data_IF_741396653652
#
_entry.id   IF_741396653652
#
_cell.length_a   1.000
_cell.length_b   1.000
_cell.length_c   1.000
_cell.angle_alpha   90.00
_cell.angle_beta   90.00
_cell.angle_gamma   90.00
#
_symmetry.space_group_name_H-M   'P 1'
#
loop_
_entity.id
_entity.type
_entity.pdbx_description
1 polymer ?
#
# COMPACT_ATOMS: atom_id res chain seq x y z
N UNK A 1 21.52 43.99 -3.58
CA UNK A 1 22.04 42.87 -4.45
C UNK A 1 21.83 41.44 -3.53
N UNK A 2 20.85 41.24 -2.83
CA UNK A 2 20.59 40.18 -1.97
C UNK A 2 21.38 38.78 -2.33
N UNK A 3 22.22 38.44 -1.46
CA UNK A 3 22.71 37.09 -1.55
C UNK A 3 22.02 36.22 -1.49
N UNK A 4 21.43 35.08 -1.81
CA UNK A 4 20.82 33.46 -1.25
C UNK A 4 22.22 33.31 -0.75
N UNK A 5 21.29 32.64 0.59
CA UNK A 5 22.49 32.00 1.36
C UNK A 5 23.10 31.08 0.60
N UNK A 6 23.84 30.34 0.95
CA UNK A 6 24.63 29.25 0.36
C UNK A 6 24.28 27.52 0.40
N UNK A 7 23.30 27.45 1.90
CA UNK A 7 23.11 27.03 2.37
C UNK A 7 21.63 26.24 2.30
N UNK A 8 20.73 26.84 1.15
CA UNK A 8 19.42 26.68 0.71
C UNK A 8 19.75 24.89 0.43
N UNK A 9 18.83 24.54 0.16
CA UNK A 9 18.28 23.31 -0.40
C UNK A 9 17.83 23.52 -2.08
N UNK A 10 18.81 23.22 -2.88
CA UNK A 10 18.41 23.07 -3.95
C UNK A 10 16.94 22.83 -4.32
N UNK A 11 16.11 24.00 -5.31
CA UNK A 11 14.79 23.43 -5.21
C UNK A 11 14.60 22.25 -6.48
N UNK A 12 13.41 21.31 -6.16
CA UNK A 12 13.05 20.28 -6.89
C UNK A 12 13.38 20.33 -8.45
N UNK A 13 14.66 19.67 -9.21
CA UNK A 13 14.15 19.95 -10.59
C UNK A 13 12.92 19.27 -11.77
N UNK A 14 12.09 20.20 -11.69
CA UNK A 14 10.70 19.64 -12.84
C UNK A 14 10.78 19.27 -13.69
N UNK A 15 11.99 18.98 -14.64
CA UNK A 15 12.55 18.20 -15.77
C UNK A 15 12.74 16.77 -15.16
N UNK A 16 12.72 15.92 -14.03
CA UNK A 16 12.73 15.06 -13.37
C UNK A 16 10.77 14.39 -12.92
N UNK A 17 10.11 15.08 -13.41
CA UNK A 17 8.92 14.32 -13.23
C UNK A 17 8.43 14.31 -14.18
N UNK A 18 8.28 12.29 -13.58
CA UNK A 18 7.96 11.37 -14.95
C UNK A 18 6.36 11.39 -14.64
N UNK A 19 6.04 10.75 -16.33
CA UNK A 19 4.44 11.36 -16.60
C UNK A 19 4.21 9.78 -17.74
N UNK A 20 3.39 9.41 -16.52
CA UNK A 20 2.65 7.75 -17.69
C UNK A 20 1.22 8.33 -18.30
N UNK A 21 1.09 7.87 -19.27
CA UNK A 21 -0.17 7.67 -19.93
C UNK A 21 -0.92 6.42 -19.65
N UNK A 22 -2.01 6.67 -19.12
CA UNK A 22 -3.26 5.77 -19.13
C UNK A 22 -4.32 5.77 -19.91
N UNK A 23 -4.24 4.45 -20.07
CA UNK A 23 -5.32 4.19 -21.30
C UNK A 23 -6.58 3.51 -20.78
N UNK A 24 -7.81 4.31 -20.74
CA UNK A 24 -8.74 3.59 -20.71
C UNK A 24 -9.96 2.95 -21.82
N UNK A 25 -10.97 2.17 -21.35
CA UNK A 25 -11.55 1.49 -22.33
C UNK A 25 -12.39 2.69 -23.54
N UNK A 26 -12.38 2.62 -24.74
CA UNK A 26 -12.52 3.76 -25.60
C UNK A 26 -11.87 4.27 -26.22
N UNK A 27 -10.43 3.98 -25.67
CA UNK A 27 -9.27 4.70 -26.47
C UNK A 27 -8.83 6.08 -26.13
N UNK A 28 -9.18 6.78 -24.82
CA UNK A 28 -8.73 7.61 -24.21
C UNK A 28 -7.38 7.43 -23.50
N UNK A 29 -7.06 8.28 -23.37
CA UNK A 29 -5.34 8.46 -23.20
C UNK A 29 -5.19 9.74 -21.96
N UNK A 30 -4.95 9.13 -20.37
CA UNK A 30 -4.91 10.05 -19.37
C UNK A 30 -3.47 10.29 -19.02
N UNK A 31 -2.65 11.83 -19.94
CA UNK A 31 -1.38 11.99 -19.20
C UNK A 31 -1.75 12.13 -17.56
N UNK A 32 -0.36 10.58 -16.94
CA UNK A 32 -0.69 11.07 -15.38
C UNK A 32 0.96 11.91 -14.76
N UNK A 33 1.02 13.06 -14.50
CA UNK A 33 2.37 13.54 -13.62
C UNK A 33 2.37 12.63 -12.67
N UNK A 34 3.96 12.57 -12.26
CA UNK A 34 4.37 11.47 -10.62
C UNK A 34 4.28 12.90 -9.89
N UNK A 35 4.44 12.61 -8.56
CA UNK A 35 4.87 13.74 -7.94
C UNK A 35 5.80 14.41 -8.43
N UNK A 36 6.08 15.88 -7.66
CA UNK A 36 7.87 16.52 -7.49
C UNK A 36 8.64 15.29 -7.08
N UNK A 37 9.99 15.44 -7.86
CA UNK A 37 10.65 14.47 -7.14
C UNK A 37 11.19 15.15 -6.39
N UNK A 38 12.49 14.10 -5.21
CA UNK A 38 12.53 14.65 -4.21
C UNK A 38 14.27 15.10 -4.35
N UNK A 39 14.67 16.69 -4.21
CA UNK A 39 16.02 17.00 -4.61
C UNK A 39 16.40 16.28 -6.09
N UNK A 40 17.22 15.27 -6.25
CA UNK A 40 18.00 14.85 -7.62
C UNK A 40 17.02 13.23 -8.17
N UNK A 41 16.18 12.44 -6.77
CA UNK A 41 15.41 11.78 -6.74
C UNK A 41 14.18 12.18 -7.69
N UNK A 42 13.98 11.51 -8.88
CA UNK A 42 12.68 11.11 -9.69
C UNK A 42 11.58 10.14 -9.21
N UNK A 43 10.38 10.27 -8.72
CA UNK A 43 9.54 9.20 -8.25
C UNK A 43 9.34 8.44 -10.13
N UNK A 44 9.83 7.39 -9.73
CA UNK A 44 9.35 6.52 -11.00
C UNK A 44 8.12 6.09 -11.26
N UNK A 45 7.12 5.72 -12.14
CA UNK A 45 5.86 4.94 -12.10
C UNK A 45 6.57 3.25 -12.29
N UNK A 46 5.85 2.76 -10.91
CA UNK A 46 6.37 1.15 -10.76
C UNK A 46 5.03 0.43 -10.79
N UNK A 47 3.63 0.91 -10.72
CA UNK A 47 2.73 -0.11 -11.01
C UNK A 47 1.37 1.11 -11.57
N UNK A 48 0.72 0.67 -12.44
CA UNK A 48 -0.75 1.32 -13.30
C UNK A 48 -1.66 -0.15 -12.83
N UNK A 49 -2.80 -0.16 -12.74
CA UNK A 49 -3.67 -0.69 -12.30
C UNK A 49 -5.06 0.21 -12.93
N UNK A 50 -5.72 -0.67 -13.77
CA UNK A 50 -6.77 0.01 -14.11
C UNK A 50 -7.98 -0.81 -13.47
N UNK A 51 -8.69 0.32 -12.82
CA UNK A 51 -10.25 -0.42 -12.29
C UNK A 51 -10.66 -1.66 -12.93
N UNK A 52 -11.29 -3.00 -12.33
CA UNK A 52 -12.38 -3.67 -13.34
C UNK A 52 -13.34 -3.37 -14.32
N UNK A 53 -13.99 -2.15 -13.33
CA UNK A 53 -14.65 -1.67 -13.87
C UNK A 53 -14.45 -0.90 -15.65
N UNK A 54 -13.36 -0.23 -15.25
CA UNK A 54 -12.58 0.97 -16.24
C UNK A 54 -12.93 1.84 -16.76
N UNK A 55 -13.89 2.64 -15.16
CA UNK A 55 -14.00 3.80 -14.74
C UNK A 55 -12.54 4.46 -14.46
N UNK A 56 -11.61 4.22 -13.60
CA UNK A 56 -10.64 4.72 -12.77
C UNK A 56 -9.29 3.36 -12.83
N UNK A 57 -8.34 4.00 -12.50
CA UNK A 57 -6.99 3.69 -12.48
C UNK A 57 -6.14 3.97 -11.58
N UNK A 58 -5.48 3.65 -11.11
CA UNK A 58 -4.56 3.90 -9.88
C UNK A 58 -2.92 3.28 -10.47
N UNK A 59 -1.95 4.99 -10.74
CA UNK A 59 -0.60 4.84 -10.95
C UNK A 59 0.18 5.10 -9.63
N UNK A 60 1.25 4.05 -9.26
CA UNK A 60 1.82 4.14 -7.98
C UNK A 60 3.56 4.44 -8.73
N UNK A 61 3.85 6.02 -7.79
CA UNK A 61 5.05 6.30 -8.29
C UNK A 61 6.28 6.14 -6.77
N UNK A 62 7.23 5.51 -7.19
CA UNK A 62 7.82 5.33 -5.67
C UNK A 62 9.47 6.16 -6.14
N UNK A 63 10.15 7.21 -5.20
CA UNK A 63 11.36 7.48 -5.68
C UNK A 63 12.63 6.08 -5.17
N UNK A 64 13.66 6.11 -5.58
CA UNK A 64 14.53 5.21 -5.32
C UNK A 64 15.53 6.29 -4.61
N UNK A 65 15.12 6.13 -3.18
CA UNK A 65 16.29 7.02 -2.70
C UNK A 65 17.08 5.97 -1.76
N UNK A 66 18.21 5.96 -1.93
CA UNK A 66 19.20 4.79 -0.69
C UNK A 66 18.88 5.00 0.36
N UNK A 67 18.42 3.63 0.84
CA UNK A 67 17.79 3.31 2.15
C UNK A 67 16.35 3.32 2.55
N UNK A 68 15.27 4.09 1.53
CA UNK A 68 14.23 4.20 2.10
C UNK A 68 13.70 4.32 0.92
N UNK A 69 12.50 3.12 0.62
CA UNK A 69 11.48 3.61 -0.44
C UNK A 69 10.08 4.18 0.16
N UNK A 70 10.35 5.36 -0.95
CA UNK A 70 8.78 5.97 -0.58
C UNK A 70 7.96 6.07 -1.73
N UNK A 71 6.52 5.74 -1.54
CA UNK A 71 5.85 5.89 -2.85
C UNK A 71 4.40 6.63 -2.18
N UNK A 72 4.09 7.51 -3.97
CA UNK A 72 2.77 7.55 -3.77
C UNK A 72 1.88 6.93 -4.77
N UNK A 73 0.53 6.96 -4.53
CA UNK A 73 -0.24 6.74 -5.75
C UNK A 73 -1.64 7.96 -5.89
N UNK A 74 -1.42 7.61 -7.14
CA UNK A 74 -2.32 8.90 -7.85
C UNK A 74 -3.70 8.14 -8.14
N UNK A 75 -5.01 8.20 -8.11
CA UNK A 75 -6.26 7.96 -8.85
C UNK A 75 -6.46 8.81 -9.64
N UNK A 76 -6.89 8.51 -10.91
CA UNK A 76 -7.09 8.82 -12.21
C UNK A 76 -8.45 8.26 -13.13
N UNK A 77 -8.80 9.26 -13.51
CA UNK A 77 -10.64 8.78 -14.08
C UNK A 77 -10.39 8.80 -15.43
N UNK A 78 -11.19 8.45 -16.75
CA UNK A 78 -11.04 9.09 -17.83
C UNK A 78 -11.21 10.15 -18.03
N UNK A 79 -12.15 11.15 -17.39
CA UNK A 79 -12.69 12.32 -17.08
C UNK A 79 -11.26 13.17 -16.98
N UNK A 80 -10.11 12.70 -17.39
CA UNK A 80 -8.65 13.72 -16.37
C UNK A 80 -8.38 14.17 -15.58
N UNK A 81 -9.33 13.62 -14.35
CA UNK A 81 -9.16 14.29 -13.10
C UNK A 81 -8.16 13.18 -12.32
N UNK A 82 -7.00 13.82 -11.56
CA UNK A 82 -5.81 12.96 -11.51
C UNK A 82 -5.80 13.55 -9.55
N UNK A 83 -6.63 12.77 -8.58
CA UNK A 83 -6.28 12.64 -7.42
C UNK A 83 -5.20 11.91 -6.44
N UNK A 84 -4.50 13.06 -5.57
CA UNK A 84 -3.22 11.90 -5.02
C UNK A 84 -4.11 11.21 -3.70
N UNK A 85 -3.87 10.18 -3.69
CA UNK A 85 -4.00 9.30 -2.20
C UNK A 85 -3.27 9.54 -1.26
N UNK A 86 -4.15 9.69 -0.25
CA UNK A 86 -3.63 9.95 1.19
C UNK A 86 -3.20 8.45 1.90
N UNK A 87 -2.22 8.44 2.64
CA UNK A 87 -1.21 7.43 3.37
C UNK A 87 -0.68 6.45 2.34
N UNK A 88 -0.87 7.19 1.01
CA UNK A 88 -0.64 6.09 -0.13
C UNK A 88 1.04 5.40 -0.29
N UNK A 89 1.73 5.40 0.56
CA UNK A 89 2.53 4.87 0.85
C UNK A 89 3.01 3.29 1.14
N UNK A 90 2.56 2.56 0.21
CA UNK A 90 2.18 1.30 0.25
C UNK A 90 3.34 0.53 -0.56
N UNK A 91 3.46 -0.96 -0.53
CA UNK A 91 4.17 -1.69 -1.26
C UNK A 91 3.45 -2.46 -2.19
N UNK A 92 2.28 -2.75 -2.22
CA UNK A 92 1.61 -3.82 -2.78
C UNK A 92 -0.16 -2.95 -3.26
N UNK A 93 -0.30 -3.07 -4.36
CA UNK A 93 -1.81 -2.74 -4.53
C UNK A 93 -2.36 -3.26 -5.44
N UNK A 94 -3.93 -3.79 -5.62
CA UNK A 94 -4.79 -3.92 -6.06
C UNK A 94 -6.26 -3.54 -5.84
N UNK A 95 -7.10 -4.07 -6.95
CA UNK A 95 -8.69 -3.92 -6.95
C UNK A 95 -9.30 -4.62 -6.06
N UNK A 96 -10.51 -4.24 -5.70
CA UNK A 96 -11.69 -4.89 -5.76
C UNK A 96 -12.31 -5.77 -6.82
N UNK A 97 -12.93 -6.94 -6.88
CA UNK A 97 -13.46 -6.94 -7.81
C UNK A 97 -14.76 -6.78 -8.43
N UNK A 98 -15.20 -5.84 -7.66
CA UNK A 98 -16.51 -5.07 -7.98
C UNK A 98 -15.94 -3.72 -8.45
N UNK A 99 -14.21 -3.29 -8.55
CA UNK A 99 -13.71 -2.15 -9.07
C UNK A 99 -13.80 -0.55 -8.09
N UNK A 100 -14.76 -0.71 -6.69
CA UNK A 100 -15.12 0.14 -5.78
C UNK A 100 -14.24 1.01 -5.20
N UNK A 101 -13.29 -0.26 -4.52
CA UNK A 101 -12.24 -0.03 -4.06
C UNK A 101 -11.00 -0.08 -4.33
N UNK A 102 -9.84 0.36 -3.63
CA UNK A 102 -8.31 -0.14 -4.33
C UNK A 102 -8.12 -0.26 -2.92
N UNK A 103 -7.20 -1.42 -2.66
CA UNK A 103 -6.35 -2.15 -1.58
C UNK A 103 -5.34 -1.61 -1.75
N UNK A 104 -4.12 -1.21 -0.89
CA UNK A 104 -2.96 -1.42 -0.62
C UNK A 104 -2.49 -1.49 0.55
N UNK A 105 -1.24 -2.80 0.80
CA UNK A 105 -0.68 -3.01 1.79
C UNK A 105 0.82 -2.57 1.88
N UNK A 106 1.26 -1.73 3.27
CA UNK A 106 2.64 -0.90 3.86
C UNK A 106 3.20 -2.38 4.40
N UNK A 107 3.98 -1.90 4.88
CA UNK A 107 4.80 -2.88 5.47
C UNK A 107 4.59 -4.02 6.82
N UNK A 108 3.16 -3.20 7.62
CA UNK A 108 2.87 -3.44 8.65
C UNK A 108 0.85 -3.30 8.33
N UNK A 109 0.62 -2.37 7.46
CA UNK A 109 -0.87 -2.00 7.55
C UNK A 109 -1.46 -2.16 6.11
N UNK A 110 -2.89 -2.28 6.00
CA UNK A 110 -3.41 -2.29 4.62
C UNK A 110 -4.46 -1.16 5.34
N UNK A 111 -4.69 -0.52 3.42
CA UNK A 111 -5.42 0.41 3.59
C UNK A 111 -6.53 -0.09 2.91
N UNK A 112 -7.49 0.82 2.73
CA UNK A 112 -8.30 0.64 1.68
C UNK A 112 -9.16 2.31 1.41
N UNK A 113 -8.85 2.44 0.06
CA UNK A 113 -9.74 3.60 -0.83
C UNK A 113 -10.36 3.30 -1.00
N UNK A 114 -11.82 4.65 -1.40
CA UNK A 114 -12.78 4.81 -1.61
C UNK A 114 -12.62 5.55 -3.16
N UNK A 115 -13.31 5.33 -4.03
CA UNK A 115 -12.90 6.66 -5.34
C UNK A 115 -12.83 7.97 -4.89
N UNK A 116 -13.47 8.38 -4.01
CA UNK A 116 -13.43 10.00 -3.61
C UNK A 116 -11.60 10.34 -3.23
N UNK A 117 -11.21 9.16 -2.87
CA UNK A 117 -9.89 9.09 -1.92
C UNK A 117 -10.06 8.84 -0.35
N UNK A 118 -11.58 8.65 -0.01
CA UNK A 118 -11.58 8.03 1.64
C UNK A 118 -10.67 6.72 1.70
N UNK A 119 -9.65 6.71 3.00
CA UNK A 119 -8.96 5.78 3.28
C UNK A 119 -9.34 5.21 4.58
N UNK A 120 -9.27 3.95 5.06
CA UNK A 120 -10.07 2.93 6.02
C UNK A 120 -8.66 2.64 5.97
N UNK A 121 -7.86 2.21 7.37
CA UNK A 121 -6.32 1.63 7.61
C UNK A 121 -6.88 0.60 8.72
N UNK A 122 -6.28 -0.66 8.56
CA UNK A 122 -6.51 -1.86 9.48
C UNK A 122 -4.86 -1.69 10.21
N UNK A 123 -4.23 -2.37 11.19
CA UNK A 123 -3.10 -3.18 11.31
C UNK A 123 -3.40 -4.30 11.92
N UNK A 124 -2.75 -5.28 11.06
CA UNK A 124 -3.24 -6.45 11.30
C UNK A 124 -2.74 -6.87 12.76
N UNK A 125 -2.89 -7.52 13.40
CA UNK A 125 -2.31 -8.34 14.49
C UNK A 125 -2.50 -9.88 15.45
N UNK A 126 -1.63 -9.93 15.37
CA UNK A 126 -1.66 -11.59 16.07
C UNK A 126 -2.59 -11.82 17.16
N UNK A 127 -2.96 -13.06 17.15
CA UNK A 127 -4.25 -13.73 18.29
C UNK A 127 -2.83 -13.23 19.59
N UNK A 128 -3.95 -12.54 20.98
CA UNK A 128 -3.29 -12.52 21.70
C UNK A 128 -2.75 -13.20 22.80
N UNK A 129 -2.67 -14.49 22.81
CA UNK A 129 -2.14 -15.92 23.49
C UNK A 129 -0.94 -15.99 22.73
N UNK A 130 -0.64 -15.77 21.53
CA UNK A 130 0.90 -15.73 20.96
C UNK A 130 1.74 -14.45 20.76
N UNK A 131 1.68 -13.74 21.00
CA UNK A 131 1.93 -11.83 21.63
C UNK A 131 2.09 -11.59 22.74
N UNK A 132 2.62 -12.72 24.24
CA UNK A 132 2.13 -11.71 25.48
C UNK A 132 3.23 -10.60 25.62
N UNK A 133 3.48 -9.94 24.93
CA UNK A 133 4.65 -8.59 24.73
C UNK A 133 4.77 -8.14 23.62
N UNK A 134 5.65 -6.74 23.38
CA UNK A 134 5.42 -6.56 22.37
C UNK A 134 5.91 -6.79 21.01
N UNK A 135 4.88 -6.60 20.00
CA UNK A 135 5.13 -7.49 18.66
C UNK A 135 5.31 -6.45 17.50
N UNK A 136 6.15 -7.10 16.23
CA UNK A 136 6.09 -6.62 15.10
C UNK A 136 5.54 -7.55 14.35
N UNK A 137 4.71 -7.15 13.24
CA UNK A 137 3.59 -7.59 12.49
C UNK A 137 4.40 -6.90 11.03
N UNK A 138 4.70 -8.25 9.87
CA UNK A 138 5.21 -7.85 8.66
C UNK A 138 3.67 -8.31 7.58
N UNK A 139 3.67 -7.58 7.15
CA UNK A 139 2.82 -8.40 5.93
C UNK A 139 3.30 -9.05 4.81
N UNK A 140 3.17 -10.36 4.32
CA UNK A 140 3.59 -10.89 3.92
C UNK A 140 2.82 -11.83 2.40
N UNK A 141 1.37 -10.99 2.46
CA UNK A 141 0.40 -11.59 1.47
C UNK A 141 -0.83 -11.15 1.48
N UNK A 142 -1.43 -11.21 0.57
CA UNK A 142 -2.73 -10.73 0.27
C UNK A 142 -3.33 -11.49 -0.91
N UNK A 143 -4.71 -11.90 -0.25
CA UNK A 143 -5.53 -12.54 -1.38
C UNK A 143 -7.09 -12.04 -0.98
N UNK A 144 -7.44 -11.72 -1.83
CA UNK A 144 -8.69 -10.99 -2.25
C UNK A 144 -9.80 -11.69 -2.78
N UNK A 145 -10.61 -12.67 -2.29
CA UNK A 145 -11.62 -12.92 -2.58
C UNK A 145 -12.82 -12.59 -2.48
N UNK A 146 -13.71 -12.28 -3.61
CA UNK A 146 -15.44 -11.50 -3.26
C UNK A 146 -15.13 -10.44 -2.57
N UNK A 147 -16.34 -10.50 -1.33
CA UNK A 147 -15.50 -9.07 -0.45
C UNK A 147 -15.24 -9.41 0.58
N UNK A 148 -14.45 -10.16 0.78
CA UNK A 148 -13.38 -10.67 1.88
C UNK A 148 -11.84 -10.13 1.40
N UNK A 149 -10.97 -9.93 2.31
CA UNK A 149 -9.46 -9.51 2.04
C UNK A 149 -8.55 -10.76 3.09
N UNK A 150 -7.99 -11.49 2.61
CA UNK A 150 -7.02 -12.25 3.95
C UNK A 150 -5.65 -11.64 3.59
N UNK A 151 -4.64 -11.55 5.02
CA UNK A 151 -3.86 -10.59 4.83
C UNK A 151 -2.71 -11.83 5.79
N UNK A 152 -2.27 -12.14 5.56
CA UNK A 152 -0.83 -12.92 6.03
C UNK A 152 -0.13 -11.68 6.59
N UNK A 153 0.70 -12.34 8.06
CA UNK A 153 1.49 -11.09 7.99
C UNK A 153 2.90 -12.76 8.59
N UNK A 154 4.16 -12.34 9.05
CA UNK A 154 4.69 -13.02 10.30
C UNK A 154 5.21 -11.92 10.89
N UNK A 155 4.86 -12.01 12.13
CA UNK A 155 4.97 -11.74 13.91
C UNK A 155 6.50 -12.50 14.67
N UNK A 156 6.87 -11.12 14.93
CA UNK A 156 7.83 -11.46 16.03
C UNK A 156 7.66 -10.77 17.47
N UNK A 157 7.42 -11.47 18.27
CA UNK A 157 7.29 -10.94 19.68
C UNK A 157 8.34 -10.59 20.57
N UNK A 158 8.57 -10.20 21.50
CA UNK A 158 10.04 -9.73 22.22
C UNK A 158 9.56 -10.09 23.97
N UNK A 159 10.35 -10.54 24.64
CA UNK A 159 10.34 -10.32 25.87
C UNK A 159 10.63 -9.30 26.50
N UNK A 160 11.23 -9.42 27.90
CA UNK A 160 11.36 -8.74 28.95
C UNK A 160 12.58 -7.45 28.82
N UNK A 161 13.62 -8.02 28.15
CA UNK A 161 14.89 -7.60 27.69
C UNK A 161 15.00 -7.26 26.02
N UNK A 162 13.89 -6.74 25.37
CA UNK A 162 13.80 -6.34 24.28
C UNK A 162 14.54 -7.70 23.17
N UNK A 163 15.06 -8.97 23.39
CA UNK A 163 15.01 -10.39 22.65
C UNK A 163 14.22 -10.87 22.28
N UNK A 164 13.92 -11.40 20.95
CA UNK A 164 13.02 -12.13 20.60
C UNK A 164 12.80 -13.24 20.96
N UNK A 165 11.88 -13.28 21.99
CA UNK A 165 11.12 -14.32 22.20
C UNK A 165 10.35 -15.74 21.31
N UNK A 166 9.89 -14.84 20.10
CA UNK A 166 9.63 -15.89 19.08
C UNK A 166 8.98 -15.51 18.06
N UNK A 167 8.61 -15.79 16.89
CA UNK A 167 7.96 -15.82 15.88
C UNK A 167 6.48 -16.66 15.48
N UNK A 168 5.69 -16.06 14.76
CA UNK A 168 4.11 -17.01 14.22
C UNK A 168 4.36 -16.35 12.75
N UNK A 169 2.99 -17.22 12.46
CA UNK A 169 2.31 -16.39 10.77
C UNK A 169 0.99 -16.11 11.58
N UNK A 170 0.59 -15.00 11.02
CA UNK A 170 -1.18 -14.59 11.57
C UNK A 170 -1.52 -14.79 9.90
N UNK A 171 -3.22 -15.35 9.45
CA UNK A 171 -3.74 -14.71 8.93
C UNK A 171 -5.20 -14.25 9.19
N UNK A 172 -5.73 -13.35 8.78
CA UNK A 172 -6.63 -12.39 9.08
C UNK A 172 -7.30 -12.17 8.17
N UNK A 173 -8.51 -12.69 7.66
CA UNK A 173 -9.41 -12.29 7.06
C UNK A 173 -10.71 -10.84 7.37
N UNK A 174 -10.65 -9.92 6.67
CA UNK A 174 -11.36 -9.00 6.62
C UNK A 174 -12.38 -8.58 5.50
N UNK A 175 -13.80 -8.42 6.42
CA UNK A 175 -14.82 -8.00 5.93
C UNK A 175 -14.92 -6.69 4.90
N UNK A 176 -14.84 -6.37 3.81
CA UNK A 176 -14.92 -5.34 2.81
C UNK A 176 -15.98 -4.49 2.32
N UNK A 177 -16.36 -3.52 2.57
CA UNK A 177 -15.58 -2.04 3.09
C UNK A 177 -15.26 -1.83 4.13
N UNK A 178 -15.42 -2.20 4.60
CA UNK A 178 -15.53 -1.92 6.51
C UNK A 178 -13.57 -1.95 6.74
N UNK A 179 -13.06 -2.95 6.61
CA UNK A 179 -12.26 -3.18 7.05
C UNK A 179 -11.93 -4.41 8.44
N UNK A 180 -13.36 -4.45 8.67
CA UNK A 180 -13.47 -5.23 9.80
C UNK A 180 -13.27 -6.43 10.11
N UNK A 181 -12.18 -6.98 10.56
CA UNK A 181 -11.72 -8.12 11.21
C UNK A 181 -13.43 -9.14 11.50
N UNK A 182 -12.56 -10.85 10.60
CA UNK A 182 -13.96 -11.76 10.73
C UNK A 182 -13.38 -12.85 11.46
N UNK A 183 -12.19 -13.23 11.08
CA UNK A 183 -11.44 -14.00 11.57
C UNK A 183 -9.98 -13.78 11.67
N UNK A 184 -9.06 -14.56 12.83
CA UNK A 184 -7.84 -13.84 13.07
C UNK A 184 -7.20 -15.35 13.31
N UNK A 185 -6.36 -16.18 12.74
CA UNK A 185 -5.71 -17.51 12.77
C UNK A 185 -3.94 -17.36 13.03
N UNK A 186 -3.28 -17.51 14.04
CA UNK A 186 -2.46 -17.57 14.16
C UNK A 186 -1.61 -18.85 14.88
N UNK A 187 -0.40 -19.14 13.92
CA UNK A 187 0.44 -20.18 13.95
C UNK A 187 1.96 -20.26 14.60
N UNK A 188 2.09 -20.81 15.57
CA UNK A 188 3.84 -21.01 15.71
C UNK A 188 4.15 -20.89 14.12
N UNK A 189 5.22 -20.56 14.08
CA UNK A 189 6.43 -20.45 12.78
C UNK A 189 6.64 -22.23 12.46
N UNK A 190 6.50 -22.42 11.59
CA UNK A 190 6.56 -24.19 10.99
C UNK A 190 5.93 -25.24 10.80
N UNK A 191 4.43 -24.79 11.39
CA UNK A 191 3.84 -25.45 11.37
C UNK A 191 2.84 -25.59 10.23
N UNK A 192 1.67 -26.07 9.02
CA UNK A 192 1.23 -25.81 8.11
C UNK A 192 0.67 -24.42 8.13
N UNK A 193 0.72 -23.31 7.32
CA UNK A 193 0.50 -22.72 7.57
C UNK A 193 -1.69 -22.69 6.54
N UNK A 194 -1.81 -22.15 7.88
CA UNK A 194 -3.62 -22.18 6.86
C UNK A 194 -3.07 -21.28 6.11
N UNK A 195 -3.45 -21.46 4.65
CA UNK A 195 -3.15 -20.89 3.32
C UNK A 195 -4.50 -20.04 3.42
N UNK A 196 -3.80 -18.59 2.96
CA UNK A 196 -5.04 -17.82 2.24
C UNK A 196 -5.95 -18.49 1.73
N UNK A 197 -5.15 -19.72 1.21
CA UNK A 197 -6.69 -21.23 -0.11
C UNK A 197 -7.74 -21.37 0.71
N UNK A 198 -8.81 -20.62 0.91
CA UNK A 198 -9.93 -21.25 1.28
C UNK A 198 -11.15 -20.21 0.82
N UNK A 199 -12.16 -20.10 0.23
CA UNK A 199 -13.15 -19.53 0.43
C UNK A 199 -13.81 -19.38 1.91
#
# INVERSE_FOLDING_TARGET
>A
MLALPADAPLPPNPALVQTVGVAFPGGRVVRVPGPEPMADFPANPTQTLLSPRGDAAAVRFCWDIPKYDSCQVRLVRPGGEVQILTKSDVRHLLWTPDGQYLIGAGANTVRLWNLSGGVRTAVPTPAPAFAPGPSTSRITGLVQAGRDLCVRTEDRWYGKNSRRAGRSVTAIRYALPLLRPLDVTTWPKGKKEADCSAP
#
